data_IF_978188928866
#
_entry.id   IF_978188928866
#
_cell.length_a   1.000
_cell.length_b   1.000
_cell.length_c   1.000
_cell.angle_alpha   90.00
_cell.angle_beta   90.00
_cell.angle_gamma   90.00
#
_symmetry.space_group_name_H-M   'P 1'
#
loop_
_entity.id
_entity.type
_entity.pdbx_description
1 polymer ?
#
# COMPACT_ATOMS: atom_id res chain seq x y z
N UNK A 1 30.63 8.05 19.77
CA UNK A 1 29.44 6.94 19.18
C UNK A 1 28.14 7.71 17.96
N UNK A 2 28.48 7.78 16.84
CA UNK A 2 27.66 8.56 16.38
C UNK A 2 26.19 8.26 15.89
N UNK A 3 26.10 6.69 16.17
CA UNK A 3 25.04 5.94 16.01
C UNK A 3 23.92 5.65 17.26
N UNK A 4 24.58 5.84 18.56
CA UNK A 4 23.59 5.94 19.66
C UNK A 4 23.61 7.59 20.54
N UNK A 5 23.49 8.44 19.18
CA UNK A 5 23.11 9.75 18.98
C UNK A 5 21.05 9.74 18.40
N UNK A 6 20.92 11.17 18.78
CA UNK A 6 19.50 10.68 18.30
C UNK A 6 19.46 10.88 16.99
N UNK A 7 20.68 11.93 16.09
CA UNK A 7 20.67 11.82 14.75
C UNK A 7 20.85 10.23 14.11
N UNK A 8 21.78 9.62 15.02
CA UNK A 8 22.12 8.14 15.02
C UNK A 8 20.61 7.44 14.52
N UNK A 9 19.96 7.61 16.03
CA UNK A 9 18.70 6.93 16.07
C UNK A 9 17.30 6.81 15.23
N UNK A 10 17.42 8.42 14.82
CA UNK A 10 16.71 8.96 12.99
C UNK A 10 17.03 8.78 11.94
N UNK A 11 18.89 8.09 11.74
CA UNK A 11 19.54 8.04 10.95
C UNK A 11 18.78 6.60 10.09
N UNK A 12 18.98 5.66 11.50
CA UNK A 12 18.58 4.35 11.53
C UNK A 12 17.21 3.46 11.11
N UNK A 13 16.58 5.12 11.97
CA UNK A 13 14.74 4.83 11.50
C UNK A 13 14.63 5.04 10.27
N UNK A 14 15.10 5.93 9.81
CA UNK A 14 14.95 6.15 8.20
C UNK A 14 15.86 4.95 7.05
N UNK A 15 17.13 4.47 7.11
CA UNK A 15 17.67 3.69 6.51
C UNK A 15 17.08 2.68 6.71
N UNK A 16 16.13 1.55 8.00
CA UNK A 16 15.22 0.36 8.03
C UNK A 16 14.24 0.39 7.34
N UNK A 17 13.27 2.13 7.23
CA UNK A 17 11.99 2.56 6.53
C UNK A 17 12.44 2.16 4.94
N UNK A 18 13.68 2.52 4.14
CA UNK A 18 13.85 2.48 3.48
C UNK A 18 14.06 1.46 2.80
N UNK A 19 14.65 0.00 3.50
CA UNK A 19 14.72 -0.93 2.90
C UNK A 19 13.31 -2.33 3.65
N UNK A 20 13.22 -1.73 4.22
CA UNK A 20 11.71 -2.80 4.32
C UNK A 20 10.55 -2.19 3.19
N UNK A 21 10.83 -0.61 2.67
CA UNK A 21 10.00 -0.22 1.55
C UNK A 21 10.25 -0.62 0.35
N UNK A 22 11.37 -0.59 -0.04
CA UNK A 22 11.91 -1.73 -1.17
C UNK A 22 11.14 -2.52 -1.23
N UNK A 23 11.57 -3.60 -0.10
CA UNK A 23 10.92 -4.73 -0.17
C UNK A 23 9.63 -5.21 0.26
N UNK A 24 8.93 -4.19 0.71
CA UNK A 24 7.28 -4.19 0.68
C UNK A 24 6.75 -3.99 -1.07
N UNK A 25 7.07 -2.33 -1.37
CA UNK A 25 6.54 -2.21 -3.02
C UNK A 25 7.48 -2.81 -3.95
N UNK A 26 8.30 -3.44 -3.54
CA UNK A 26 9.22 -4.07 -4.84
C UNK A 26 8.10 -5.72 -5.33
N UNK A 27 7.87 -6.11 -4.00
CA UNK A 27 7.12 -7.50 -3.96
C UNK A 27 5.46 -6.93 -4.35
N UNK A 28 4.92 -6.07 -3.79
CA UNK A 28 3.87 -5.75 -4.53
C UNK A 28 3.48 -5.34 -5.85
N UNK A 29 4.88 -4.79 -6.40
CA UNK A 29 4.90 -4.83 -7.85
C UNK A 29 5.34 -6.50 -8.69
N UNK A 30 5.88 -7.22 -8.35
CA UNK A 30 6.20 -8.20 -8.36
C UNK A 30 4.75 -9.26 -8.60
N UNK A 31 4.08 -9.23 -7.36
CA UNK A 31 2.78 -9.70 -7.63
C UNK A 31 1.90 -9.61 -8.90
N UNK A 32 1.44 -8.31 -8.64
CA UNK A 32 0.56 -7.25 -9.91
C UNK A 32 1.46 -6.95 -11.04
N UNK A 33 2.78 -7.28 -11.43
CA UNK A 33 3.21 -7.32 -12.79
C UNK A 33 3.82 -8.51 -13.33
N UNK A 34 4.39 -9.35 -12.55
CA UNK A 34 4.99 -10.91 -12.75
C UNK A 34 3.83 -11.79 -12.47
N UNK A 35 4.14 -12.25 -10.99
CA UNK A 35 3.38 -13.22 -10.51
C UNK A 35 1.72 -13.61 -11.20
N UNK A 36 1.01 -12.42 -11.15
CA UNK A 36 -0.60 -13.14 -11.08
C UNK A 36 -0.48 -13.09 -12.54
N UNK A 37 0.14 -12.40 -13.21
CA UNK A 37 -0.16 -12.18 -14.74
C UNK A 37 0.68 -13.68 -15.44
N UNK A 38 1.16 -14.16 -14.80
CA UNK A 38 2.26 -15.39 -15.03
C UNK A 38 1.23 -16.45 -14.89
N UNK A 39 0.46 -16.56 -13.71
CA UNK A 39 -0.56 -17.61 -13.41
C UNK A 39 -1.74 -17.84 -14.27
N UNK A 40 -1.67 -16.07 -15.00
CA UNK A 40 -3.32 -16.40 -15.98
C UNK A 40 -2.89 -17.11 -16.94
N UNK A 41 -1.09 -17.56 -17.45
CA UNK A 41 -1.01 -17.81 -18.86
C UNK A 41 -0.44 -19.05 -18.43
N UNK A 42 0.01 -19.59 -17.49
CA UNK A 42 0.66 -20.91 -16.88
C UNK A 42 -0.85 -22.41 -17.02
N UNK A 43 -0.19 -23.14 -16.79
CA UNK A 43 -0.66 -24.20 -16.84
C UNK A 43 -1.61 -24.92 -15.64
N UNK A 44 -2.15 -25.71 -15.11
CA UNK A 44 -3.07 -25.12 -13.50
C UNK A 44 -1.79 -26.49 -12.59
N UNK A 45 -0.69 -27.29 -13.57
CA UNK A 45 0.02 -28.08 -12.29
C UNK A 45 1.06 -27.19 -12.13
N UNK A 46 1.61 -25.94 -13.06
CA UNK A 46 3.04 -25.38 -12.58
C UNK A 46 2.09 -24.35 -11.65
N UNK A 47 1.17 -23.85 -11.42
CA UNK A 47 0.47 -22.84 -10.50
C UNK A 47 0.77 -23.50 -9.38
N UNK A 48 -0.17 -24.61 -9.25
CA UNK A 48 -0.14 -25.46 -8.30
C UNK A 48 1.10 -25.74 -7.42
N UNK A 49 2.16 -26.15 -8.49
CA UNK A 49 3.63 -26.83 -7.83
C UNK A 49 3.94 -24.85 -7.36
N UNK A 50 4.04 -23.85 -8.03
CA UNK A 50 4.29 -22.94 -7.14
C UNK A 50 3.79 -22.04 -5.81
N UNK A 51 2.71 -22.66 -5.84
CA UNK A 51 1.96 -21.84 -4.57
C UNK A 51 2.33 -23.21 -3.55
N UNK A 52 2.35 -24.64 -3.58
CA UNK A 52 2.73 -26.02 -2.63
C UNK A 52 4.18 -25.78 -2.24
N UNK A 53 5.04 -25.46 -3.66
CA UNK A 53 6.68 -25.47 -3.33
C UNK A 53 7.06 -24.70 -2.84
N UNK A 54 5.79 -23.33 -2.01
CA UNK A 54 6.42 -22.62 -1.21
C UNK A 54 6.86 -21.06 -1.99
N UNK A 55 6.96 -21.44 -3.16
CA UNK A 55 7.74 -19.56 -3.73
C UNK A 55 6.46 -18.80 -3.49
N UNK A 56 4.98 -18.70 -3.47
CA UNK A 56 4.28 -17.89 -2.71
C UNK A 56 3.87 -17.29 -1.76
N UNK A 57 4.47 -18.64 -0.67
CA UNK A 57 4.20 -18.30 0.67
C UNK A 57 5.57 -17.81 1.14
N UNK A 58 6.42 -18.01 0.58
CA UNK A 58 7.79 -16.90 0.99
C UNK A 58 7.94 -15.78 0.46
N UNK A 59 7.22 -15.39 -0.62
CA UNK A 59 6.84 -13.96 -1.14
C UNK A 59 6.12 -13.18 -0.19
N UNK A 60 4.80 -14.20 0.27
CA UNK A 60 3.86 -13.32 0.78
C UNK A 60 4.50 -12.77 2.05
N UNK A 61 5.35 -13.83 2.87
CA UNK A 61 6.14 -13.61 4.25
C UNK A 61 7.15 -12.29 3.71
N UNK A 62 7.81 -11.79 2.78
CA UNK A 62 8.84 -11.02 2.37
C UNK A 62 7.90 -9.41 2.41
N UNK A 63 6.45 -9.86 1.50
CA UNK A 63 5.35 -8.86 1.31
C UNK A 63 4.88 -8.12 2.51
N UNK A 64 4.77 -8.83 3.84
CA UNK A 64 4.11 -9.06 4.86
C UNK A 64 5.23 -8.17 5.99
N UNK A 65 5.66 -8.62 6.20
CA UNK A 65 7.07 -8.29 7.36
C UNK A 65 7.94 -6.95 6.70
N UNK A 66 7.89 -6.49 5.13
CA UNK A 66 8.16 -5.74 4.76
C UNK A 66 7.25 -4.28 5.02
N UNK A 67 6.01 -4.87 5.07
CA UNK A 67 4.70 -3.77 4.61
C UNK A 67 5.18 -3.37 6.81
N UNK A 68 5.13 -4.46 7.36
CA UNK A 68 5.19 -3.97 9.00
C UNK A 68 6.30 -2.90 9.25
N UNK A 69 7.38 -3.55 9.48
CA UNK A 69 8.81 -2.80 9.66
C UNK A 69 8.37 -1.49 8.77
N UNK A 70 8.34 -0.96 7.96
CA UNK A 70 7.73 0.16 7.16
C UNK A 70 7.15 0.57 7.60
N UNK A 71 6.03 1.01 8.04
CA UNK A 71 5.27 1.49 9.24
C UNK A 71 5.50 1.57 10.51
N UNK A 72 6.35 0.67 11.14
CA UNK A 72 6.62 0.30 12.27
C UNK A 72 7.75 1.42 12.20
N UNK A 73 8.59 1.25 11.34
CA UNK A 73 10.00 2.83 11.24
C UNK A 73 9.35 4.24 11.02
N UNK A 74 8.41 4.05 10.05
CA UNK A 74 7.93 5.34 9.99
C UNK A 74 7.08 6.16 10.80
N UNK A 75 6.37 5.30 11.63
CA UNK A 75 5.70 5.90 12.15
C UNK A 75 6.31 5.97 13.80
N UNK A 76 7.59 5.46 14.08
CA UNK A 76 8.40 5.87 15.40
C UNK A 76 9.39 6.76 14.52
N UNK A 77 9.55 7.57 13.90
CA UNK A 77 10.74 8.41 13.42
C UNK A 77 9.46 9.63 13.20
N UNK A 78 7.68 9.86 12.99
CA UNK A 78 6.87 10.66 12.99
C UNK A 78 6.91 10.80 14.31
N UNK A 79 6.59 9.93 15.37
CA UNK A 79 6.25 9.89 16.59
C UNK A 79 7.33 10.41 17.41
N UNK A 80 8.62 10.57 17.43
CA UNK A 80 9.68 10.88 17.88
C UNK A 80 10.05 13.01 17.29
N UNK A 81 9.94 12.61 16.25
CA UNK A 81 10.00 14.30 15.91
C UNK A 81 8.71 14.96 16.72
N UNK A 82 7.48 14.52 16.67
CA UNK A 82 5.85 15.15 17.03
C UNK A 82 6.20 14.93 18.38
N UNK A 83 7.06 13.88 19.61
CA UNK A 83 7.09 13.78 20.87
C UNK A 83 7.75 15.30 21.42
N UNK A 84 8.93 15.60 20.49
CA UNK A 84 9.73 17.20 20.80
C UNK A 84 9.16 18.30 20.36
N UNK A 85 8.28 18.31 19.27
CA UNK A 85 8.25 19.79 19.29
C UNK A 85 6.51 19.83 18.88
N UNK A 86 5.83 19.09 18.99
CA UNK A 86 4.18 18.64 18.95
C UNK A 86 4.46 18.65 17.90
N UNK A 87 3.12 18.82 17.36
CA UNK A 87 2.05 18.26 15.61
C UNK A 87 2.19 19.53 14.97
N UNK A 88 2.15 20.35 15.75
CA UNK A 88 1.98 22.11 15.46
C UNK A 88 3.02 22.35 14.30
N UNK A 89 4.35 22.38 14.37
CA UNK A 89 5.35 22.44 13.29
C UNK A 89 5.54 21.45 12.15
N UNK A 90 5.08 19.99 12.70
CA UNK A 90 4.85 19.09 11.33
C UNK A 90 4.00 19.72 10.52
N UNK A 91 3.09 20.28 10.99
CA UNK A 91 1.64 21.09 10.12
C UNK A 91 1.59 22.60 9.72
N UNK A 92 2.97 22.90 9.78
CA UNK A 92 3.22 24.26 9.36
C UNK A 92 3.90 24.62 8.11
N UNK A 93 4.14 23.13 7.42
CA UNK A 93 5.19 23.35 6.98
C UNK A 93 4.62 22.11 5.85
N UNK A 94 5.01 22.30 4.09
CA UNK A 94 4.83 21.72 3.16
C UNK A 94 5.04 19.89 3.22
N UNK A 95 6.24 20.01 4.01
CA UNK A 95 7.02 18.61 4.31
C UNK A 95 6.17 17.77 5.21
N UNK A 96 5.39 18.10 6.07
CA UNK A 96 4.53 17.63 7.21
C UNK A 96 3.20 16.90 6.08
N UNK A 97 3.00 18.13 5.80
CA UNK A 97 1.77 17.08 4.90
C UNK A 97 1.82 16.68 3.99
N UNK A 98 2.96 16.88 3.07
CA UNK A 98 3.65 15.47 1.88
C UNK A 98 3.61 14.46 2.61
N UNK A 99 4.47 14.21 3.73
CA UNK A 99 4.53 13.04 4.49
C UNK A 99 3.34 12.43 5.05
N UNK A 100 2.32 13.09 5.46
CA UNK A 100 1.33 12.50 5.79
C UNK A 100 0.49 12.04 4.95
N UNK A 101 0.09 12.55 4.09
CA UNK A 101 -0.90 11.77 2.58
C UNK A 101 0.32 10.70 2.26
N UNK A 102 1.67 10.75 2.47
CA UNK A 102 2.25 9.68 1.74
C UNK A 102 2.03 8.57 3.02
N UNK A 103 1.47 8.64 4.28
CA UNK A 103 1.95 8.12 5.31
C UNK A 103 1.08 7.05 5.46
N UNK A 104 -0.57 8.16 5.62
CA UNK A 104 -1.86 7.84 5.32
C UNK A 104 -2.34 6.57 4.34
N UNK A 105 -2.03 6.97 3.25
CA UNK A 105 -2.15 6.17 2.23
C UNK A 105 -1.29 4.55 2.33
N UNK A 106 -0.03 5.08 2.88
CA UNK A 106 1.02 3.47 2.87
C UNK A 106 0.12 2.99 4.49
N UNK A 107 -0.49 3.49 5.30
CA UNK A 107 -1.06 3.22 6.42
C UNK A 107 -2.38 1.67 5.72
N UNK A 108 -3.48 2.18 5.30
CA UNK A 108 -4.30 1.62 4.30
C UNK A 108 -3.72 0.70 3.72
N UNK A 109 -2.69 1.15 2.94
CA UNK A 109 -2.20 -0.32 2.36
C UNK A 109 -1.38 -1.59 3.10
N UNK A 110 -1.41 -1.05 4.30
CA UNK A 110 -0.96 -1.94 5.36
C UNK A 110 -1.21 -2.66 5.90
N UNK A 111 -2.73 -2.21 6.03
CA UNK A 111 -3.98 -2.59 6.61
C UNK A 111 -5.03 -3.71 5.68
N UNK A 112 -4.42 -3.23 4.13
CA UNK A 112 -4.63 -4.32 3.11
C UNK A 112 -4.14 -5.26 3.01
N UNK A 113 -2.61 -5.42 3.29
CA UNK A 113 -1.76 -6.48 3.61
C UNK A 113 -2.19 -7.24 4.84
N UNK A 114 -2.78 -6.90 5.52
CA UNK A 114 -2.70 -7.63 7.18
C UNK A 114 -3.79 -8.78 7.08
N UNK A 115 -4.52 -7.45 6.92
CA UNK A 115 -6.33 -7.87 7.42
C UNK A 115 -7.08 -8.10 5.99
N UNK A 116 -6.53 -8.01 5.14
CA UNK A 116 -7.58 -8.51 3.40
C UNK A 116 -6.52 -9.93 2.77
N UNK A 117 -5.25 -9.17 2.35
CA UNK A 117 -4.97 -10.14 1.93
C UNK A 117 -3.98 -11.09 2.28
N UNK A 118 -3.50 -11.35 3.51
CA UNK A 118 -2.66 -12.43 4.43
C UNK A 118 -3.81 -13.26 4.74
N UNK A 119 -5.40 -13.23 5.43
CA UNK A 119 -6.18 -13.93 5.81
C UNK A 119 -6.71 -14.84 4.26
N UNK A 120 -7.26 -14.16 3.04
CA UNK A 120 -7.38 -14.39 1.79
C UNK A 120 -6.50 -15.56 1.71
N UNK A 121 -4.91 -15.23 1.37
CA UNK A 121 -4.21 -15.84 0.51
C UNK A 121 -4.00 -17.27 1.60
N UNK A 122 -3.81 -17.28 2.63
CA UNK A 122 -4.23 -18.45 4.19
C UNK A 122 -4.92 -19.43 3.02
N UNK A 123 -6.31 -19.10 3.37
CA UNK A 123 -7.13 -19.98 2.82
C UNK A 123 -6.47 -20.27 1.07
N UNK A 124 -6.61 -19.65 0.49
CA UNK A 124 -6.23 -20.27 -0.96
C UNK A 124 -4.89 -21.07 -1.17
N UNK A 125 -3.87 -20.93 -0.56
CA UNK A 125 -2.89 -21.76 -0.05
C UNK A 125 -3.27 -22.74 0.44
N UNK A 126 -4.17 -22.89 1.57
CA UNK A 126 -4.48 -24.03 2.11
C UNK A 126 -5.43 -25.22 1.25
N UNK A 127 -6.47 -24.53 0.55
CA UNK A 127 -7.28 -24.69 -0.83
C UNK A 127 -6.03 -25.56 -1.85
N UNK A 128 -5.04 -24.76 -2.23
CA UNK A 128 -4.61 -25.63 -3.51
C UNK A 128 -2.99 -26.85 -2.65
N UNK A 129 -2.93 -26.98 -1.72
CA UNK A 129 -2.38 -28.05 -1.22
C UNK A 129 -3.25 -28.98 -0.89
N UNK A 130 -4.80 -28.72 0.01
CA UNK A 130 -5.51 -30.32 -0.33
C UNK A 130 -5.54 -30.36 -1.56
N UNK A 131 -6.09 -29.69 -2.63
CA UNK A 131 -6.16 -30.55 -3.71
C UNK A 131 -5.08 -31.13 -4.63
N UNK A 132 -3.69 -30.53 -4.07
CA UNK A 132 -2.46 -31.48 -4.17
C UNK A 132 -2.05 -32.53 -3.22
N UNK A 133 -3.25 -32.72 -2.80
CA UNK A 133 -2.70 -34.21 -2.04
C UNK A 133 -4.15 -34.89 -2.55
N UNK A 134 -5.01 -35.04 -3.20
CA UNK A 134 -6.09 -35.19 -3.77
C UNK A 134 -7.26 -35.39 -3.23
N UNK A 135 -7.37 -33.63 -2.38
CA UNK A 135 -8.77 -33.29 -1.85
C UNK A 135 -9.30 -32.78 -2.36
N UNK A 136 -10.75 -32.12 -1.96
CA UNK A 136 -11.32 -31.15 -2.84
C UNK A 136 -10.75 -29.63 -2.23
N UNK A 137 -11.39 -28.75 -3.58
CA UNK A 137 -10.76 -27.61 -2.89
C UNK A 137 -12.26 -27.13 -2.18
N UNK A 138 -11.47 -26.24 -1.54
CA UNK A 138 -12.02 -25.10 -0.54
C UNK A 138 -13.24 -24.25 -1.43
N UNK A 139 -14.63 -24.30 -1.31
CA UNK A 139 -15.40 -23.73 -1.77
C UNK A 139 -15.60 -22.12 -2.29
N UNK A 140 -14.90 -21.49 -1.18
CA UNK A 140 -15.32 -20.10 -1.06
C UNK A 140 -13.77 -19.84 -1.17
N UNK A 141 -12.34 -20.58 -1.64
CA UNK A 141 -10.52 -20.05 -2.09
C UNK A 141 -10.86 -19.39 -3.38
N UNK A 142 -11.71 -19.49 -4.27
CA UNK A 142 -11.54 -18.58 -5.43
C UNK A 142 -12.01 -17.37 -5.05
N UNK A 143 -13.11 -16.80 -4.57
CA UNK A 143 -13.89 -15.35 -4.29
C UNK A 143 -12.85 -14.67 -3.61
N UNK A 144 -12.16 -15.12 -2.55
CA UNK A 144 -11.19 -15.05 -1.67
C UNK A 144 -10.04 -14.47 -1.96
N UNK A 145 -9.23 -15.37 -3.06
CA UNK A 145 -8.29 -15.05 -4.07
C UNK A 145 -8.65 -13.57 -5.15
N UNK A 146 -9.94 -13.91 -5.57
CA UNK A 146 -10.23 -12.76 -6.07
C UNK A 146 -10.37 -11.19 -5.47
N UNK A 147 -10.81 -11.18 -4.38
CA UNK A 147 -11.02 -10.28 -3.25
C UNK A 147 -9.54 -9.91 -2.79
N UNK A 148 -8.54 -10.57 -2.31
CA UNK A 148 -7.61 -10.20 -2.75
C UNK A 148 -6.45 -9.82 -3.35
N UNK A 149 -6.46 -10.07 -4.56
CA UNK A 149 -6.35 -9.34 -5.95
C UNK A 149 -6.76 -8.07 -6.37
N UNK A 150 -7.71 -7.45 -6.04
CA UNK A 150 -8.66 -6.19 -6.15
C UNK A 150 -7.70 -5.45 -4.67
N UNK A 151 -7.93 -5.57 -3.82
CA UNK A 151 -6.82 -5.42 -2.66
C UNK A 151 -5.99 -5.06 -3.17
N UNK A 152 -4.70 -5.62 -3.52
CA UNK A 152 -3.43 -5.83 -4.14
C UNK A 152 -3.27 -4.81 -5.05
N UNK A 153 -4.20 -4.98 -6.18
CA UNK A 153 -4.38 -3.87 -7.16
C UNK A 153 -4.61 -2.37 -6.66
N UNK A 154 -5.56 -2.54 -5.61
CA UNK A 154 -5.97 -1.24 -4.97
C UNK A 154 -4.40 -0.64 -4.55
N UNK A 155 -3.58 -1.24 -3.60
CA UNK A 155 -2.55 -1.27 -2.85
C UNK A 155 -1.79 -0.63 -3.82
N UNK A 156 -1.71 -0.97 -5.21
CA UNK A 156 -0.33 -1.07 -6.58
C UNK A 156 -0.96 0.37 -7.45
N UNK A 157 -2.44 0.63 -6.75
CA UNK A 157 -3.10 2.11 -7.34
C UNK A 157 -2.03 3.17 -6.79
N UNK A 158 -2.58 2.81 -5.34
CA UNK A 158 -2.29 3.83 -4.00
C UNK A 158 -0.70 4.01 -4.02
N UNK A 159 0.06 3.26 -4.42
CA UNK A 159 1.40 3.35 -4.08
C UNK A 159 1.94 4.09 -5.11
N UNK A 160 1.41 4.48 -5.49
CA UNK A 160 1.80 5.65 -7.06
C UNK A 160 1.45 7.20 -6.55
N UNK A 161 0.44 7.39 -5.76
CA UNK A 161 0.36 8.56 -5.27
C UNK A 161 1.05 8.92 -3.93
N UNK A 162 1.06 7.78 -3.25
CA UNK A 162 1.66 7.87 -2.22
C UNK A 162 3.45 7.85 -2.07
N UNK A 163 4.28 7.20 -3.35
CA UNK A 163 5.35 7.56 -3.82
C UNK A 163 5.97 9.00 -4.11
N UNK A 164 4.53 9.09 -4.47
CA UNK A 164 5.15 10.58 -5.53
C UNK A 164 5.22 11.94 -4.10
N UNK A 165 3.98 11.87 -3.16
CA UNK A 165 3.80 13.15 -2.20
C UNK A 165 4.99 12.53 -1.05
N UNK A 166 5.14 11.34 -1.27
CA UNK A 166 6.68 11.13 -0.13
C UNK A 166 8.05 11.56 -0.70
N UNK A 167 8.22 11.21 -1.69
CA UNK A 167 9.46 11.92 -2.63
C UNK A 167 9.33 13.70 -2.71
N UNK A 168 8.27 13.82 -3.12
CA UNK A 168 7.79 15.49 -3.25
C UNK A 168 8.39 16.05 -1.59
N UNK A 169 8.08 15.74 -0.33
CA UNK A 169 8.36 16.29 0.79
C UNK A 169 9.09 16.96 1.08
N UNK A 170 10.66 16.81 0.13
CA UNK A 170 11.69 17.76 0.54
C UNK A 170 12.06 17.97 -0.68
N UNK A 171 11.43 18.20 -1.80
CA UNK A 171 12.02 18.46 -3.27
C UNK A 171 11.13 19.42 -3.76
N UNK A 172 9.48 19.37 -3.07
CA UNK A 172 8.88 20.66 -3.15
C UNK A 172 7.90 21.11 -2.32
N UNK A 173 7.96 22.10 -2.85
CA UNK A 173 6.25 22.47 -1.91
C UNK A 173 5.13 22.45 -2.54
N UNK A 174 4.23 21.37 -2.00
CA UNK A 174 3.40 21.10 -3.05
C UNK A 174 1.78 21.67 -2.21
N UNK A 175 1.84 21.98 -0.84
CA UNK A 175 0.79 22.59 -0.45
C UNK A 175 1.10 22.77 1.25
N UNK A 176 0.88 23.60 1.77
CA UNK A 176 1.05 24.58 3.03
C UNK A 176 -0.08 24.89 3.56
N UNK A 177 -1.58 24.63 3.54
CA UNK A 177 -2.66 25.68 4.46
C UNK A 177 -2.51 25.94 5.49
N UNK A 178 -2.56 27.61 5.45
CA UNK A 178 -2.32 28.14 6.98
C UNK A 178 -3.51 28.57 7.56
N UNK A 179 -5.02 28.30 6.77
CA UNK A 179 -6.06 28.78 7.94
C UNK A 179 -6.37 27.09 8.04
N UNK A 180 -7.18 27.43 9.35
CA UNK A 180 -7.84 25.62 10.04
C UNK A 180 -8.96 25.43 9.10
N UNK A 181 -9.81 25.99 8.46
CA UNK A 181 -10.62 25.53 7.80
C UNK A 181 -10.27 24.90 6.44
N UNK A 182 -8.94 25.47 6.06
CA UNK A 182 -8.27 25.20 5.09
C UNK A 182 -7.66 23.34 4.96
N UNK A 183 -7.07 23.48 6.34
CA UNK A 183 -6.31 22.06 6.49
C UNK A 183 -7.38 21.00 6.81
N UNK A 184 -8.67 21.57 7.52
CA UNK A 184 -9.93 20.69 7.65
C UNK A 184 -10.08 20.16 6.16
N UNK A 185 -10.44 20.81 5.15
CA UNK A 185 -10.97 20.26 4.26
C UNK A 185 -9.73 19.92 3.65
N UNK A 186 -8.87 19.90 3.44
CA UNK A 186 -8.06 18.83 3.04
C UNK A 186 -7.80 17.76 3.54
N UNK A 187 -8.18 17.83 4.05
CA UNK A 187 -7.77 16.02 5.03
C UNK A 187 -9.18 15.32 4.75
N UNK A 188 -10.61 16.05 4.58
CA UNK A 188 -11.64 15.81 4.37
C UNK A 188 -11.63 15.30 2.54
N UNK A 189 -11.17 15.86 1.85
CA UNK A 189 -11.05 15.55 0.48
C UNK A 189 -10.08 14.81 0.62
N UNK A 190 -8.65 14.27 0.89
CA UNK A 190 -8.27 13.27 1.07
C UNK A 190 -8.78 12.24 1.28
N UNK A 191 -9.35 11.96 2.91
CA UNK A 191 -10.26 10.98 3.03
C UNK A 191 -11.46 10.19 2.03
N UNK A 192 -12.07 11.36 2.16
CA UNK A 192 -12.92 10.98 0.98
C UNK A 192 -12.32 10.12 -0.71
N UNK A 193 -11.49 10.72 -1.08
CA UNK A 193 -10.63 10.24 -2.12
C UNK A 193 -9.98 8.69 -1.96
N UNK A 194 -9.59 8.77 -0.46
CA UNK A 194 -9.07 7.26 -0.11
C UNK A 194 -10.75 6.39 0.63
N UNK A 195 -11.67 6.81 0.77
CA UNK A 195 -12.80 6.24 0.98
C UNK A 195 -13.62 5.27 -0.50
N UNK A 196 -13.38 6.13 -1.26
CA UNK A 196 -13.88 6.10 -2.60
C UNK A 196 -13.10 4.58 -3.41
N UNK A 197 -11.73 4.89 -3.55
CA UNK A 197 -10.64 3.81 -3.81
C UNK A 197 -10.50 2.73 -2.91
N UNK A 198 -10.68 2.46 -1.79
CA UNK A 198 -10.83 2.10 -1.08
C UNK A 198 -11.96 0.54 -1.09
N UNK A 199 -12.74 1.41 -1.09
CA UNK A 199 -14.68 1.07 -1.03
C UNK A 199 -14.70 0.44 -2.71
N UNK A 200 -14.02 1.03 -3.74
CA UNK A 200 -14.24 0.34 -4.67
C UNK A 200 -13.03 -0.89 -4.85
N UNK A 201 -12.21 -1.38 -3.76
CA UNK A 201 -11.92 -2.30 -3.83
C UNK A 201 -12.56 -3.71 -2.84
N UNK A 202 -13.34 -3.06 -1.40
CA UNK A 202 -13.56 -3.73 -0.72
C UNK A 202 -14.65 -4.61 -1.19
N UNK A 203 -16.00 -3.43 -1.94
CA UNK A 203 -17.69 -3.87 -2.34
C UNK A 203 -17.68 -4.16 -3.71
N UNK A 204 -18.47 -5.45 -3.46
CA UNK A 204 -18.85 -6.16 -4.56
C UNK A 204 -17.47 -6.80 -5.52
N UNK A 205 -17.97 -7.86 -6.45
CA UNK A 205 -17.07 -8.42 -7.34
C UNK A 205 -17.21 -8.23 -8.52
N UNK A 206 -18.23 -7.29 -9.13
CA UNK A 206 -18.39 -6.57 -10.42
C UNK A 206 -18.79 -5.06 -10.35
N UNK A 207 -18.46 -4.91 -11.97
CA UNK A 207 -18.74 -3.11 -11.63
C UNK A 207 -17.74 -2.70 -12.67
N UNK A 208 -17.84 -1.14 -12.68
CA UNK A 208 -16.65 -0.36 -13.35
C UNK A 208 -15.42 -0.29 -13.12
N UNK A 209 -15.51 0.25 -11.51
CA UNK A 209 -14.37 0.02 -10.87
C UNK A 209 -13.44 -1.28 -10.91
N UNK A 210 -14.27 -2.04 -10.87
CA UNK A 210 -13.83 -3.51 -10.54
C UNK A 210 -13.27 -3.96 -12.12
N UNK A 211 -13.71 -3.25 -13.54
CA UNK A 211 -12.97 -3.46 -14.77
C UNK A 211 -11.84 -3.19 -14.60
N UNK A 212 -11.33 -1.83 -13.93
CA UNK A 212 -10.04 -1.05 -14.05
C UNK A 212 -9.48 -2.08 -12.98
N UNK A 213 -9.41 -2.38 -11.58
CA UNK A 213 -8.65 -3.32 -10.98
C UNK A 213 -8.29 -4.24 -11.63
N UNK A 214 -8.91 -5.13 -12.39
CA UNK A 214 -8.65 -6.16 -13.47
C UNK A 214 -8.05 -6.18 -13.92
N UNK A 215 -6.82 -4.77 -14.16
CA UNK A 215 -5.70 -4.75 -15.33
C UNK A 215 -4.86 -4.49 -14.75
N UNK A 216 -3.29 -4.51 -15.05
CA UNK A 216 -2.29 -3.74 -14.76
C UNK A 216 -2.88 -2.55 -15.35
N UNK A 217 -2.60 -2.24 -16.46
CA UNK A 217 -2.64 -1.24 -17.22
C UNK A 217 -3.64 -0.38 -16.59
N UNK A 218 -4.88 -0.31 -16.42
CA UNK A 218 -6.01 0.28 -15.78
C UNK A 218 -5.61 0.40 -14.46
N UNK A 219 -5.43 -0.08 -13.47
CA UNK A 219 -4.32 0.44 -12.18
C UNK A 219 -3.43 1.20 -12.06
N UNK A 220 -2.56 1.18 -13.18
CA UNK A 220 -1.90 2.03 -13.44
C UNK A 220 -1.98 3.63 -13.53
N UNK A 221 -3.55 3.67 -14.46
CA UNK A 221 -3.29 5.13 -14.90
C UNK A 221 -4.58 5.86 -14.04
N UNK A 222 -5.29 4.79 -13.24
CA UNK A 222 -6.47 5.05 -12.28
C UNK A 222 -5.20 5.48 -11.21
N UNK A 223 -4.20 4.99 -10.64
CA UNK A 223 -3.30 5.82 -9.85
C UNK A 223 -2.45 7.12 -10.27
N UNK A 224 -2.02 7.41 -11.41
CA UNK A 224 -1.89 8.47 -11.71
C UNK A 224 -2.70 9.39 -12.09
N UNK A 225 -4.25 9.01 -12.20
CA UNK A 225 -5.15 9.97 -12.16
C UNK A 225 -5.58 10.03 -10.72
N UNK A 226 -5.63 9.55 -9.90
CA UNK A 226 -5.70 10.00 -8.38
C UNK A 226 -4.60 10.54 -8.38
N UNK A 227 -3.02 10.47 -8.38
CA UNK A 227 -2.36 11.81 -7.84
C UNK A 227 -2.46 13.18 -8.57
N UNK A 228 -3.10 12.87 -9.88
CA UNK A 228 -3.44 13.82 -10.52
C UNK A 228 -4.39 14.72 -9.85
N UNK A 229 -5.89 13.85 -9.27
CA UNK A 229 -6.24 14.75 -9.05
C UNK A 229 -6.27 14.89 -7.34
N UNK A 230 -5.30 14.88 -6.72
CA UNK A 230 -5.43 15.25 -5.24
C UNK A 230 -4.13 15.78 -5.44
N UNK A 231 -3.26 16.15 -6.51
CA UNK A 231 -2.23 17.03 -6.44
C UNK A 231 -2.88 18.54 -7.18
N UNK A 232 -4.19 18.27 -8.04
CA UNK A 232 -4.94 19.58 -8.52
C UNK A 232 -6.02 20.14 -7.35
N UNK A 233 -6.17 18.83 -7.05
CA UNK A 233 -7.39 19.34 -6.05
C UNK A 233 -7.01 19.94 -4.33
N UNK A 234 -6.23 19.81 -4.17
CA UNK A 234 -5.13 20.35 -3.04
C UNK A 234 -4.33 21.57 -3.57
N UNK A 235 -3.85 21.88 -4.65
CA UNK A 235 -3.37 22.97 -5.13
C UNK A 235 -4.69 24.15 -6.17
N UNK A 236 -5.67 23.86 -5.97
CA UNK A 236 -6.55 24.62 -6.42
C UNK A 236 -7.48 25.11 -5.18
N UNK A 237 -7.78 24.47 -4.29
CA UNK A 237 -8.40 24.86 -3.10
C UNK A 237 -7.53 25.57 -1.89
N UNK A 238 -6.23 24.93 -1.68
CA UNK A 238 -5.20 25.54 -0.47
C UNK A 238 -3.83 26.09 -1.04
#
# INVERSE_FOLDING_TARGET
MTLFSELGWLFLLRWFHFLAGITWIGMLYYFNFVQTPFFASAEPPVRSGMIVGGLVGRALWWFRWGAMFTIITGWLYILHIAGKAGLQPFFSQSYGWAIFIGGIAGTLMWFNVWFIIWPAQKKVIASASQVAKGGQAIPEAAALGQRAGFASRTNTLLSIPMLFFMGAATHLQVFTPTARPAKITMMVVFAIVLAIVEGNALVGTTGPGKKVLSTVSGTLWAGFIVTAVLVVALKVVF
#
